data_IF_028787862754
#
_entry.id   IF_028787862754
#
_cell.length_a   1.000
_cell.length_b   1.000
_cell.length_c   1.000
_cell.angle_alpha   90.00
_cell.angle_beta   90.00
_cell.angle_gamma   90.00
#
_symmetry.space_group_name_H-M   'P 1'
#
loop_
_entity.id
_entity.type
_entity.pdbx_description
1 polymer ?
#
# COMPACT_ATOMS: atom_id res chain seq x y z
N UNK A 1 25.48 -4.45 -22.45
CA UNK A 1 25.79 -4.10 -20.92
C UNK A 1 26.26 -4.71 -19.76
N UNK A 2 26.85 -4.77 -19.39
CA UNK A 2 27.75 -5.50 -18.05
C UNK A 2 26.37 -5.63 -17.11
N UNK A 3 26.14 -6.51 -16.57
CA UNK A 3 25.42 -6.78 -15.35
C UNK A 3 25.94 -6.32 -13.93
N UNK A 4 27.13 -6.50 -13.58
CA UNK A 4 27.82 -5.67 -12.81
C UNK A 4 27.79 -4.30 -13.34
N UNK A 5 27.32 -3.46 -14.09
CA UNK A 5 26.88 -2.22 -13.99
C UNK A 5 25.87 -1.41 -13.90
N UNK A 6 24.64 -2.42 -13.99
CA UNK A 6 23.51 -2.48 -13.80
C UNK A 6 23.17 -2.67 -12.36
N UNK A 7 24.09 -3.30 -11.36
CA UNK A 7 24.01 -3.68 -9.74
C UNK A 7 24.34 -2.29 -9.43
N UNK A 8 25.21 -2.14 -9.51
CA UNK A 8 26.05 -0.59 -9.20
C UNK A 8 24.90 0.85 -9.23
N UNK A 9 24.61 0.96 -10.09
CA UNK A 9 23.65 1.77 -10.99
C UNK A 9 21.98 1.62 -9.97
N UNK A 10 21.47 0.37 -9.83
CA UNK A 10 20.49 0.13 -9.14
C UNK A 10 20.47 0.72 -7.29
N UNK A 11 21.90 0.25 -7.40
CA UNK A 11 22.54 0.75 -5.76
C UNK A 11 22.60 2.02 -5.33
N UNK A 12 22.79 2.98 -6.51
CA UNK A 12 23.31 4.34 -6.72
C UNK A 12 22.03 5.06 -6.53
N UNK A 13 21.01 4.55 -7.40
CA UNK A 13 19.87 5.23 -7.43
C UNK A 13 19.28 4.55 -6.18
N UNK A 14 18.80 3.89 -5.13
CA UNK A 14 18.50 3.57 -4.30
C UNK A 14 19.11 4.30 -3.11
N UNK A 15 20.63 4.65 -3.11
CA UNK A 15 21.18 5.98 -2.31
C UNK A 15 20.76 7.04 -2.20
N UNK A 16 20.12 7.56 -3.76
CA UNK A 16 20.29 9.01 -4.53
C UNK A 16 18.28 9.39 -3.99
N UNK A 17 17.36 8.30 -3.84
CA UNK A 17 16.30 8.13 -3.58
C UNK A 17 16.45 8.26 -1.63
N UNK A 18 17.16 7.62 -1.10
CA UNK A 18 16.82 8.12 0.25
C UNK A 18 18.02 9.22 0.60
N UNK A 19 18.46 9.70 0.19
CA UNK A 19 19.25 10.79 0.59
C UNK A 19 18.21 11.98 0.30
N UNK A 20 17.29 11.66 -0.83
CA UNK A 20 16.33 12.65 -1.38
C UNK A 20 15.04 12.71 -0.36
N UNK A 21 15.16 11.48 0.32
CA UNK A 21 13.98 11.68 1.30
C UNK A 21 14.53 11.82 2.89
N UNK A 22 16.05 11.61 3.36
CA UNK A 22 16.61 12.87 4.46
C UNK A 22 16.47 14.28 4.29
N UNK A 23 16.84 14.64 2.74
CA UNK A 23 16.97 16.01 2.42
C UNK A 23 15.88 17.12 3.25
N UNK A 24 14.60 16.04 3.42
CA UNK A 24 13.58 16.63 3.81
C UNK A 24 13.47 17.21 5.27
N UNK A 25 14.07 16.31 6.05
CA UNK A 25 14.27 16.87 7.76
C UNK A 25 15.44 17.69 8.11
N UNK A 26 15.32 18.65 7.05
CA UNK A 26 16.83 19.31 7.44
C UNK A 26 16.35 20.51 7.15
N UNK A 27 16.74 22.00 7.91
CA UNK A 27 16.55 23.18 7.09
C UNK A 27 16.73 23.32 5.68
N UNK A 28 15.43 24.84 5.10
CA UNK A 28 15.82 24.97 3.74
C UNK A 28 16.95 24.73 3.09
N UNK A 29 18.04 25.69 3.50
CA UNK A 29 19.49 26.07 3.00
C UNK A 29 20.30 24.11 2.53
N UNK A 30 20.14 23.70 3.44
CA UNK A 30 20.82 22.29 3.78
C UNK A 30 19.96 21.35 2.66
N UNK A 31 18.51 22.08 3.26
CA UNK A 31 17.70 20.57 1.93
C UNK A 31 18.16 20.72 0.73
N UNK A 32 18.31 22.49 0.17
CA UNK A 32 18.83 22.16 -1.14
C UNK A 32 19.88 22.16 -1.41
N UNK A 33 20.98 22.01 -0.64
CA UNK A 33 21.93 21.31 -1.41
C UNK A 33 22.32 19.91 -1.22
N UNK A 34 21.90 19.33 -0.05
CA UNK A 34 21.55 17.89 -0.63
C UNK A 34 20.81 17.53 -1.76
N UNK A 35 19.98 17.93 -2.18
CA UNK A 35 19.04 18.02 -3.41
C UNK A 35 19.93 18.50 -4.88
N UNK A 36 20.69 19.23 -4.76
CA UNK A 36 21.83 19.26 -5.93
C UNK A 36 22.36 18.15 -5.99
N UNK A 37 22.90 17.96 -4.88
CA UNK A 37 23.84 16.46 -5.12
C UNK A 37 23.20 14.87 -5.50
N UNK A 38 21.76 15.22 -4.98
CA UNK A 38 20.81 13.56 -5.37
C UNK A 38 20.32 14.34 -7.11
N UNK A 39 20.59 15.57 -7.16
CA UNK A 39 19.88 15.72 -8.62
C UNK A 39 21.17 15.33 -9.97
N UNK A 40 22.38 15.60 -9.54
CA UNK A 40 23.70 14.95 -9.79
C UNK A 40 23.52 13.46 -10.02
N UNK A 41 23.22 12.70 -9.01
CA UNK A 41 23.41 11.51 -8.54
C UNK A 41 22.37 11.10 -9.96
N UNK A 42 20.86 11.29 -9.65
CA UNK A 42 20.04 11.13 -10.49
C UNK A 42 20.56 11.10 -11.79
N UNK A 43 21.01 12.18 -12.73
CA UNK A 43 21.62 12.53 -14.05
C UNK A 43 22.75 11.42 -14.63
N UNK A 44 23.69 10.88 -13.69
CA UNK A 44 24.17 9.92 -13.69
C UNK A 44 23.89 8.66 -13.68
N UNK A 45 22.79 8.26 -13.05
CA UNK A 45 22.08 7.15 -13.37
C UNK A 45 20.91 7.21 -15.08
N UNK A 46 20.53 7.92 -15.44
CA UNK A 46 19.93 8.32 -16.71
C UNK A 46 21.02 7.65 -17.72
N UNK A 47 22.35 7.65 -17.76
CA UNK A 47 23.48 7.84 -18.58
C UNK A 47 23.56 6.37 -18.56
N UNK A 48 22.25 5.31 -18.15
CA UNK A 48 22.17 4.03 -18.48
C UNK A 48 21.04 3.48 -18.74
N UNK A 49 20.97 2.48 -19.79
CA UNK A 49 19.46 2.02 -20.17
C UNK A 49 18.63 1.78 -19.35
N UNK A 50 18.69 0.62 -18.54
CA UNK A 50 17.60 -0.15 -18.22
C UNK A 50 16.78 0.42 -16.54
N UNK A 51 17.25 1.68 -15.97
CA UNK A 51 16.79 2.40 -15.15
C UNK A 51 16.41 3.67 -15.51
N UNK A 52 16.57 3.95 -16.42
CA UNK A 52 15.94 5.39 -16.92
C UNK A 52 14.84 6.24 -16.67
N UNK A 53 13.66 5.21 -16.82
CA UNK A 53 12.99 5.60 -16.47
C UNK A 53 12.26 5.87 -14.95
N UNK A 54 13.36 4.55 -14.02
CA UNK A 54 12.72 4.56 -12.46
C UNK A 54 13.24 5.67 -11.79
N UNK A 55 14.74 6.05 -12.75
CA UNK A 55 15.77 7.49 -11.89
C UNK A 55 14.37 8.05 -12.78
N UNK A 56 13.87 8.89 -13.13
CA UNK A 56 13.12 10.09 -14.58
C UNK A 56 11.78 10.30 -13.39
N UNK A 57 11.33 8.96 -12.55
CA UNK A 57 10.54 8.85 -12.06
C UNK A 57 11.01 9.47 -10.30
N UNK A 58 11.85 9.07 -10.23
CA UNK A 58 12.09 9.59 -8.59
C UNK A 58 12.86 10.68 -8.59
N UNK A 59 13.11 11.47 -9.69
CA UNK A 59 13.45 12.69 -9.68
C UNK A 59 12.32 13.56 -9.70
N UNK A 60 11.37 12.94 -11.00
CA UNK A 60 10.34 13.80 -10.91
C UNK A 60 9.34 13.75 -9.35
N UNK A 61 9.22 12.66 -8.70
CA UNK A 61 8.77 12.74 -7.39
C UNK A 61 9.28 13.77 -6.24
N UNK A 62 10.87 13.47 -6.35
CA UNK A 62 11.64 14.78 -5.41
C UNK A 62 11.61 15.97 -6.09
N UNK A 63 11.41 16.93 -7.36
CA UNK A 63 10.99 18.07 -7.28
C UNK A 63 9.50 18.02 -6.71
N UNK A 64 8.55 17.11 -7.41
CA UNK A 64 7.33 17.73 -6.87
C UNK A 64 7.12 17.94 -5.24
N UNK A 65 7.90 16.95 -4.81
CA UNK A 65 7.98 17.21 -2.83
C UNK A 65 8.76 18.70 -2.51
N UNK A 66 9.70 18.78 -3.31
CA UNK A 66 10.52 20.15 -3.10
C UNK A 66 9.64 21.47 -3.71
N UNK A 67 9.14 21.13 -4.27
CA UNK A 67 8.09 22.07 -4.93
C UNK A 67 6.64 22.46 -4.05
N UNK A 68 5.74 21.73 -3.43
CA UNK A 68 5.34 21.37 -2.11
C UNK A 68 5.77 21.99 -0.99
N UNK A 69 7.34 22.30 -0.71
CA UNK A 69 7.35 22.80 0.22
C UNK A 69 7.99 24.33 0.03
N UNK A 70 8.31 24.87 -1.03
CA UNK A 70 9.01 25.77 -1.35
C UNK A 70 7.62 27.18 -1.58
N UNK A 71 7.84 28.46 -1.30
CA UNK A 71 7.06 29.52 -1.53
C UNK A 71 6.57 29.88 -2.75
N UNK A 72 5.46 30.46 -3.52
CA UNK A 72 5.59 31.09 -5.38
C UNK A 72 6.36 32.38 -4.41
N UNK A 73 7.57 32.90 -6.02
CA UNK A 73 7.18 32.11 -6.72
C UNK A 73 8.33 30.77 -6.96
N UNK A 74 8.95 30.22 -6.47
CA UNK A 74 10.44 29.58 -6.40
C UNK A 74 9.39 28.18 -6.76
N UNK A 75 8.26 28.03 -6.05
CA UNK A 75 7.95 26.37 -6.81
C UNK A 75 7.89 26.17 -8.03
N UNK A 76 6.79 27.39 -8.75
CA UNK A 76 6.78 27.23 -9.82
C UNK A 76 7.52 26.40 -10.81
N UNK A 77 9.14 27.11 -11.10
CA UNK A 77 9.71 26.32 -11.91
C UNK A 77 10.52 24.94 -11.35
N UNK A 78 10.03 24.70 -10.10
CA UNK A 78 10.70 23.31 -9.71
C UNK A 78 9.37 22.46 -9.94
N UNK A 79 8.23 22.96 -10.09
CA UNK A 79 6.76 21.87 -10.36
C UNK A 79 6.81 22.11 -12.15
N UNK A 80 7.25 22.80 -13.00
CA UNK A 80 7.38 22.57 -14.78
C UNK A 80 8.62 21.28 -14.76
N UNK A 81 9.92 21.62 -13.54
CA UNK A 81 10.94 20.40 -14.14
C UNK A 81 10.48 19.08 -13.87
N UNK A 82 9.63 18.97 -12.31
CA UNK A 82 9.23 17.68 -12.37
C UNK A 82 7.93 17.02 -13.61
N UNK A 83 7.37 18.03 -13.94
CA UNK A 83 5.73 17.68 -14.95
C UNK A 83 6.82 16.96 -16.01
N UNK A 84 7.92 17.94 -16.23
CA UNK A 84 9.16 17.23 -17.39
C UNK A 84 9.93 15.99 -17.12
N UNK A 85 10.06 15.73 -16.39
CA UNK A 85 10.50 14.60 -15.75
C UNK A 85 9.44 13.24 -15.85
N UNK A 86 8.31 13.45 -14.68
CA UNK A 86 7.32 12.36 -15.24
C UNK A 86 6.73 12.24 -16.70
N UNK A 87 7.14 13.35 -17.59
CA UNK A 87 6.58 13.43 -19.28
C UNK A 87 8.05 12.05 -19.77
N UNK A 88 9.15 12.52 -19.63
CA UNK A 88 10.19 12.02 -19.91
C UNK A 88 10.41 10.30 -19.38
N UNK A 89 10.04 10.56 -18.26
CA UNK A 89 9.47 8.93 -17.86
C UNK A 89 8.51 8.00 -18.72
N UNK A 90 7.42 8.49 -18.59
CA UNK A 90 6.31 8.18 -19.72
C UNK A 90 6.76 8.02 -21.24
N UNK A 91 8.20 9.23 -21.39
CA UNK A 91 8.58 8.75 -22.99
C UNK A 91 9.45 7.36 -23.30
N UNK A 92 9.83 6.86 -21.91
CA UNK A 92 10.68 5.68 -22.05
C UNK A 92 9.80 3.94 -21.89
N UNK A 93 8.71 4.88 -20.91
CA UNK A 93 7.81 3.73 -20.32
C UNK A 93 6.42 3.96 -20.28
N UNK A 94 5.65 4.32 -21.53
CA UNK A 94 4.22 5.21 -21.58
C UNK A 94 3.66 4.42 -20.76
N UNK A 95 3.62 3.23 -20.38
CA UNK A 95 2.63 2.26 -19.07
C UNK A 95 3.07 3.20 -17.06
N UNK A 96 3.92 3.68 -17.03
CA UNK A 96 4.64 4.01 -15.76
C UNK A 96 3.57 4.71 -14.73
N UNK A 97 2.52 3.81 -14.35
CA UNK A 97 1.29 4.30 -13.71
C UNK A 97 1.22 5.35 -12.73
N UNK A 98 2.11 5.45 -12.24
CA UNK A 98 2.86 6.58 -11.00
C UNK A 98 3.16 7.76 -11.80
N UNK A 99 4.00 7.95 -12.73
CA UNK A 99 4.27 8.54 -13.30
C UNK A 99 3.43 9.61 -14.18
N UNK A 100 2.09 8.74 -14.53
CA UNK A 100 0.91 9.46 -15.04
C UNK A 100 0.11 10.16 -13.75
N UNK A 101 -0.37 9.45 -12.45
CA UNK A 101 -0.85 10.13 -11.24
C UNK A 101 -0.05 11.15 -11.16
N UNK A 102 1.02 11.43 -10.69
CA UNK A 102 2.12 12.24 -9.99
C UNK A 102 2.36 13.43 -10.98
N UNK A 103 2.21 13.56 -12.37
CA UNK A 103 2.09 14.51 -13.20
C UNK A 103 0.93 15.04 -13.22
N UNK A 104 -0.23 14.45 -13.49
CA UNK A 104 -1.46 15.31 -12.97
C UNK A 104 -1.22 15.85 -11.58
N UNK A 105 -1.16 15.41 -10.19
CA UNK A 105 -1.12 15.73 -9.46
C UNK A 105 0.00 17.35 -9.61
N UNK A 106 1.02 17.17 -10.17
CA UNK A 106 2.16 18.00 -10.30
C UNK A 106 1.30 19.31 -11.38
N UNK A 107 0.63 18.79 -12.45
CA UNK A 107 -0.10 19.56 -13.30
C UNK A 107 -1.18 20.75 -12.36
N UNK A 108 -2.00 20.19 -11.29
CA UNK A 108 -2.91 21.11 -10.25
C UNK A 108 -2.54 21.87 -9.58
N UNK A 109 -0.90 20.95 -8.82
CA UNK A 109 -0.10 21.99 -7.85
C UNK A 109 0.21 22.95 -8.63
N UNK A 110 0.69 23.06 -9.79
CA UNK A 110 1.45 24.25 -10.61
C UNK A 110 0.30 25.19 -11.17
N UNK A 111 -1.07 24.73 -11.52
CA UNK A 111 -2.27 25.66 -11.83
C UNK A 111 -2.54 26.46 -10.14
N UNK A 112 -2.71 25.75 -9.15
CA UNK A 112 -3.01 26.51 -8.10
C UNK A 112 -1.84 27.41 -7.81
N UNK A 113 0.00 26.72 -7.95
CA UNK A 113 0.67 27.72 -7.75
C UNK A 113 0.85 29.63 -8.71
N UNK A 114 0.39 29.41 -9.50
CA UNK A 114 0.29 30.40 -10.37
C UNK A 114 -0.91 30.86 -10.18
N UNK A 115 -2.27 30.58 -9.47
CA UNK A 115 -3.64 30.76 -9.16
C UNK A 115 -4.27 31.45 -10.64
N UNK A 116 -4.57 30.48 -11.44
CA UNK A 116 -5.27 30.75 -13.11
C UNK A 116 -5.89 29.31 -12.63
N UNK A 117 -6.91 30.03 -13.30
CA UNK A 117 -8.92 29.87 -13.16
C UNK A 117 -8.62 28.24 -13.84
N UNK A 118 -9.81 27.47 -13.04
CA UNK A 118 -10.05 26.41 -13.11
C UNK A 118 -10.14 25.90 -14.95
N UNK A 119 -10.37 26.50 -15.75
CA UNK A 119 -10.12 26.74 -17.49
C UNK A 119 -9.13 26.60 -17.84
N UNK A 120 -7.86 27.04 -16.95
CA UNK A 120 -6.54 26.70 -17.99
C UNK A 120 -5.95 25.56 -18.15
N UNK A 121 -5.25 25.74 -19.36
CA UNK A 121 -4.55 23.89 -20.08
C UNK A 121 -3.94 23.42 -18.89
N UNK A 122 -3.40 23.65 -17.78
CA UNK A 122 -2.40 22.78 -16.74
C UNK A 122 -3.98 22.37 -15.91
N UNK A 123 -4.98 22.48 -15.83
CA UNK A 123 -6.16 21.45 -15.33
C UNK A 123 -6.38 20.37 -16.15
N UNK A 124 -6.43 20.87 -17.43
CA UNK A 124 -6.75 20.00 -19.09
C UNK A 124 -5.41 18.93 -19.33
N UNK A 125 -4.39 19.32 -18.71
CA UNK A 125 -2.76 18.57 -18.32
C UNK A 125 -3.14 17.29 -17.48
N UNK A 126 -3.77 17.89 -16.50
CA UNK A 126 -4.29 17.09 -15.31
C UNK A 126 -5.21 15.71 -15.69
N UNK A 127 -6.09 16.58 -16.30
CA UNK A 127 -7.57 15.31 -16.55
C UNK A 127 -7.06 14.90 -17.37
N UNK A 128 -6.03 14.81 -18.45
CA UNK A 128 -5.31 14.02 -19.70
C UNK A 128 -4.21 12.97 -18.86
N UNK A 129 -3.33 13.41 -17.53
CA UNK A 129 -2.89 12.08 -17.45
C UNK A 129 -3.51 11.07 -15.86
N UNK A 130 -4.28 11.81 -15.50
CA UNK A 130 -5.49 11.16 -15.22
C UNK A 130 -6.35 10.53 -15.78
N UNK A 131 -6.83 10.74 -16.66
CA UNK A 131 -7.16 9.58 -18.00
C UNK A 131 -6.59 8.95 -18.65
N UNK A 132 -4.69 8.90 -18.57
CA UNK A 132 -4.06 7.78 -18.80
C UNK A 132 -3.80 6.71 -17.75
N UNK A 133 -3.68 7.08 -16.88
CA UNK A 133 -3.59 6.57 -15.59
C UNK A 133 -5.08 5.52 -15.32
N UNK A 134 -5.87 6.28 -15.59
CA UNK A 134 -7.05 5.23 -15.85
C UNK A 134 -7.00 3.86 -17.12
N UNK A 135 -6.10 4.30 -18.16
CA UNK A 135 -6.20 3.93 -18.91
C UNK A 135 -5.46 2.64 -18.75
N UNK A 136 -4.36 2.86 -18.12
CA UNK A 136 -3.28 1.61 -17.31
C UNK A 136 -3.59 0.57 -16.25
N UNK A 137 -4.83 1.57 -15.40
CA UNK A 137 -5.12 0.95 -14.61
C UNK A 137 -6.87 1.49 -14.09
N UNK A 138 -7.77 0.46 -14.20
CA UNK A 138 -8.99 0.78 -14.00
C UNK A 138 -9.61 2.00 -12.96
N UNK A 139 -10.08 2.90 -13.22
CA UNK A 139 -10.42 3.68 -11.92
C UNK A 139 -9.07 4.16 -10.88
N UNK A 140 -8.19 3.98 -10.95
CA UNK A 140 -6.96 3.96 -9.73
C UNK A 140 -7.01 5.30 -9.81
N UNK A 141 -6.84 6.83 -10.93
CA UNK A 141 -7.03 7.60 -10.45
C UNK A 141 -8.66 8.53 -10.83
N UNK A 142 -9.36 7.77 -10.42
CA UNK A 142 -10.80 8.70 -10.45
C UNK A 142 -11.28 9.06 -9.37
N UNK A 143 -10.87 9.12 -8.49
CA UNK A 143 -10.89 10.29 -7.38
C UNK A 143 -9.92 11.65 -7.91
N UNK A 144 -9.26 11.63 -8.85
CA UNK A 144 -8.56 12.79 -9.02
C UNK A 144 -9.54 13.62 -10.14
N UNK A 145 -9.67 12.53 -10.84
CA UNK A 145 -10.67 13.26 -11.97
C UNK A 145 -11.71 14.21 -11.47
N UNK A 146 -12.44 13.60 -10.11
CA UNK A 146 -13.71 14.36 -9.48
C UNK A 146 -12.97 15.38 -9.05
N UNK A 147 -11.86 15.71 -8.06
CA UNK A 147 -11.18 16.59 -8.25
C UNK A 147 -11.08 18.03 -9.02
N UNK A 148 -10.67 17.50 -10.62
CA UNK A 148 -10.56 18.37 -11.67
C UNK A 148 -12.10 18.88 -12.22
N UNK A 149 -12.66 17.61 -11.98
CA UNK A 149 -14.50 18.40 -12.28
C UNK A 149 -14.77 19.18 -11.41
N UNK A 150 -14.83 18.90 -10.14
CA UNK A 150 -15.47 19.80 -9.18
C UNK A 150 -15.09 21.45 -9.13
N UNK A 151 -13.72 21.36 -9.55
CA UNK A 151 -12.68 22.84 -9.33
C UNK A 151 -13.64 23.72 -10.96
N UNK A 152 -13.69 22.73 -11.84
CA UNK A 152 -14.48 23.23 -13.15
C UNK A 152 -16.33 23.89 -12.86
N UNK A 153 -16.58 22.99 -11.82
CA UNK A 153 -18.05 22.70 -11.45
C UNK A 153 -18.72 22.10 -12.85
N UNK A 154 -17.82 20.87 -12.95
CA UNK A 154 -19.09 20.01 -13.78
C UNK A 154 -19.70 18.54 -13.02
N UNK A 155 -20.48 19.35 -12.57
CA UNK A 155 -21.04 18.32 -11.36
C UNK A 155 -22.00 16.57 -12.52
N UNK A 156 -22.03 16.72 -13.48
CA UNK A 156 -22.11 15.18 -13.40
C UNK A 156 -21.05 14.60 -13.63
N UNK A 157 -19.73 15.05 -14.37
CA UNK A 157 -18.83 14.30 -14.40
C UNK A 157 -17.48 14.02 -13.32
N UNK A 158 -18.23 15.26 -12.22
CA UNK A 158 -18.02 15.14 -10.91
C UNK A 158 -18.47 13.92 -10.39
N UNK A 159 -19.58 13.60 -10.17
CA UNK A 159 -20.22 12.33 -9.93
C UNK A 159 -20.03 11.23 -10.33
N UNK A 160 -19.80 11.02 -11.48
CA UNK A 160 -19.86 10.17 -12.26
C UNK A 160 -17.96 9.35 -12.24
N UNK A 161 -17.34 10.29 -11.84
CA UNK A 161 -15.66 10.31 -11.34
C UNK A 161 -16.12 9.48 -10.08
N UNK A 162 -16.30 10.09 -8.99
CA UNK A 162 -16.74 9.47 -7.66
C UNK A 162 -17.26 8.58 -7.71
N UNK A 163 -18.41 7.98 -8.35
CA UNK A 163 -18.76 6.86 -8.26
C UNK A 163 -18.30 5.57 -8.87
N UNK A 164 -17.29 5.91 -10.06
CA UNK A 164 -15.94 5.04 -10.80
C UNK A 164 -15.08 4.92 -9.01
N UNK A 165 -14.67 6.17 -8.31
CA UNK A 165 -13.85 5.72 -8.02
C UNK A 165 -13.89 5.37 -6.53
N UNK A 166 -15.59 5.04 -6.04
CA UNK A 166 -16.13 4.24 -5.56
C UNK A 166 -16.01 2.38 -5.33
N UNK A 167 -16.75 2.27 -7.05
CA UNK A 167 -17.01 1.23 -7.56
C UNK A 167 -15.30 0.76 -7.65
N UNK A 168 -14.15 0.91 -7.76
CA UNK A 168 -12.77 0.15 -7.86
C UNK A 168 -12.26 0.29 -6.38
N UNK A 169 -12.73 0.95 -5.60
CA UNK A 169 -12.20 0.85 -4.07
C UNK A 169 -11.05 2.05 -3.89
N UNK A 170 -11.10 2.97 -4.28
CA UNK A 170 -10.31 4.05 -4.54
C UNK A 170 -10.80 5.35 -3.89
N UNK A 171 -11.71 5.29 -3.46
CA UNK A 171 -12.53 6.39 -2.93
C UNK A 171 -11.29 6.76 -1.24
N UNK A 172 -10.41 7.99 -0.99
CA UNK A 172 -10.19 8.05 0.13
C UNK A 172 -11.56 8.23 1.26
N UNK A 173 -11.01 8.46 2.61
CA UNK A 173 -11.94 8.47 3.92
C UNK A 173 -12.76 9.57 3.66
N UNK A 174 -14.12 9.82 4.38
CA UNK A 174 -15.14 11.07 4.10
C UNK A 174 -14.33 11.99 4.32
N UNK A 175 -13.70 12.45 5.68
CA UNK A 175 -13.08 13.79 5.97
C UNK A 175 -12.12 14.11 4.91
N UNK A 176 -11.27 13.29 4.63
CA UNK A 176 -10.41 13.39 3.09
C UNK A 176 -11.05 14.21 2.52
N UNK A 177 -12.32 13.48 1.55
CA UNK A 177 -13.53 14.27 0.36
C UNK A 177 -14.06 15.01 0.98
N UNK A 178 -15.03 15.67 1.80
CA UNK A 178 -14.95 16.84 2.67
C UNK A 178 -14.35 17.94 2.98
N UNK A 179 -12.94 17.44 3.61
CA UNK A 179 -11.98 18.34 3.13
C UNK A 179 -11.37 19.11 2.15
N UNK A 180 -11.77 17.92 1.22
CA UNK A 180 -10.94 18.35 -0.43
C UNK A 180 -11.42 19.54 -0.89
N UNK A 181 -10.60 20.74 -1.42
CA UNK A 181 -10.60 22.21 -1.67
C UNK A 181 -11.19 22.04 -3.19
N UNK A 182 -10.84 21.14 -4.25
CA UNK A 182 -11.25 20.93 -4.99
C UNK A 182 -12.88 20.34 -5.46
N UNK A 183 -13.18 19.66 -4.49
CA UNK A 183 -14.91 19.20 -4.40
C UNK A 183 -15.64 20.28 -3.38
N UNK A 184 -14.83 21.99 -3.39
CA UNK A 184 -15.67 22.78 -2.97
C UNK A 184 -17.21 23.50 -2.94
N UNK A 185 -17.10 23.17 -4.54
CA UNK A 185 -17.99 23.72 -5.38
C UNK A 185 -19.26 22.62 -5.29
N UNK A 186 -18.83 21.09 -5.14
CA UNK A 186 -19.79 19.89 -4.96
C UNK A 186 -20.56 19.78 -3.64
N UNK A 187 -20.01 19.89 -2.96
CA UNK A 187 -20.06 19.25 -1.03
C UNK A 187 -21.42 19.89 -1.07
N UNK A 188 -21.76 20.85 -1.53
CA UNK A 188 -23.33 21.96 -0.90
C UNK A 188 -24.13 20.82 -1.72
N UNK A 189 -24.04 20.58 -2.88
CA UNK A 189 -25.05 20.01 -3.64
C UNK A 189 -26.15 18.65 -3.04
N UNK A 190 -27.50 18.75 -3.84
CA UNK A 190 -28.13 17.98 -3.03
C UNK A 190 -27.33 15.99 -3.41
N UNK A 191 -27.08 15.91 -4.64
CA UNK A 191 -26.52 14.67 -5.57
C UNK A 191 -25.22 14.37 -4.51
N UNK A 192 -24.28 15.61 -4.07
CA UNK A 192 -23.51 14.64 -3.53
C UNK A 192 -23.58 14.33 -1.96
N UNK A 193 -24.56 15.16 -1.10
CA UNK A 193 -25.01 14.32 0.17
C UNK A 193 -25.88 13.20 -0.22
N UNK A 194 -26.54 12.96 -1.38
CA UNK A 194 -27.20 11.51 -1.79
C UNK A 194 -25.66 10.25 -2.18
N UNK A 195 -24.81 11.01 -2.51
CA UNK A 195 -23.42 10.49 -2.31
C UNK A 195 -23.18 9.76 -1.40
N UNK A 196 -22.45 10.70 -0.60
CA UNK A 196 -21.95 10.77 0.56
C UNK A 196 -22.96 9.44 1.02
N UNK A 197 -23.84 10.01 1.71
CA UNK A 197 -25.26 8.80 2.55
C UNK A 197 -25.04 7.64 1.44
N UNK A 198 -25.17 7.43 0.62
CA UNK A 198 -24.65 5.75 -0.19
C UNK A 198 -23.81 5.47 0.23
N UNK A 199 -22.60 5.96 0.62
CA UNK A 199 -21.11 5.23 1.03
C UNK A 199 -21.34 5.01 2.46
N UNK A 200 -22.42 5.59 3.49
CA UNK A 200 -22.31 5.40 4.81
C UNK A 200 -23.50 3.78 4.71
N UNK A 201 -24.55 3.87 3.97
CA UNK A 201 -24.88 3.02 4.10
C UNK A 201 -24.42 1.40 3.42
N UNK A 202 -23.38 1.72 2.76
CA UNK A 202 -22.78 0.54 2.29
C UNK A 202 -22.02 -0.03 2.93
N UNK A 203 -21.24 1.08 4.08
CA UNK A 203 -20.23 0.33 4.78
C UNK A 203 -21.20 -0.31 6.03
N UNK A 204 -22.26 0.20 6.46
CA UNK A 204 -23.23 -0.44 7.11
C UNK A 204 -24.03 -1.54 7.18
N UNK A 205 -24.03 -1.84 5.51
CA UNK A 205 -24.82 -3.20 5.30
C UNK A 205 -23.32 -4.04 5.45
N UNK A 206 -22.42 -3.71 4.71
CA UNK A 206 -21.07 -4.57 5.05
C UNK A 206 -20.57 -5.41 6.63
N UNK A 207 -20.77 -4.44 6.99
CA UNK A 207 -20.74 -4.00 8.75
C UNK A 207 -21.85 -5.37 9.51
N UNK A 208 -23.10 -5.15 9.15
CA UNK A 208 -23.94 -6.30 9.28
C UNK A 208 -23.65 -7.65 8.75
N UNK A 209 -23.55 -7.71 7.20
CA UNK A 209 -22.61 -9.19 6.69
C UNK A 209 -21.84 -9.71 7.55
N UNK A 210 -20.70 -8.71 8.05
CA UNK A 210 -19.52 -9.09 8.89
C UNK A 210 -20.11 -9.36 9.82
N UNK A 211 -20.92 -9.16 10.88
CA UNK A 211 -21.00 -9.26 11.97
C UNK A 211 -22.17 -10.70 11.58
N UNK A 212 -22.77 -11.02 10.75
CA UNK A 212 -23.97 -12.08 10.53
C UNK A 212 -22.72 -13.16 10.19
N UNK A 213 -22.06 -12.92 9.17
CA UNK A 213 -21.01 -14.04 9.15
C UNK A 213 -20.17 -14.88 10.14
N UNK A 214 -19.80 -14.05 10.82
CA UNK A 214 -18.85 -13.81 12.22
C UNK A 214 -19.90 -14.80 13.38
N UNK A 215 -20.85 -14.34 13.62
CA UNK A 215 -21.92 -15.05 14.56
C UNK A 215 -22.41 -16.91 13.74
N UNK A 216 -22.10 -16.67 12.48
CA UNK A 216 -22.75 -18.06 11.69
C UNK A 216 -21.81 -19.39 11.74
N UNK A 217 -20.39 -18.96 11.59
CA UNK A 217 -19.32 -19.11 11.53
C UNK A 217 -18.73 -19.72 13.24
N UNK A 218 -19.12 -18.68 14.49
CA UNK A 218 -18.92 -18.94 15.95
C UNK A 218 -20.17 -20.05 15.94
N UNK A 219 -21.14 -20.34 15.41
CA UNK A 219 -22.43 -21.15 16.04
C UNK A 219 -21.67 -22.55 15.12
N UNK A 220 -21.53 -22.99 13.96
CA UNK A 220 -20.70 -23.80 13.49
C UNK A 220 -19.58 -24.32 14.02
N UNK A 221 -18.59 -23.75 14.92
CA UNK A 221 -17.67 -24.00 15.68
C UNK A 221 -18.18 -24.80 16.67
N UNK A 222 -18.98 -24.11 17.95
CA UNK A 222 -19.92 -24.46 18.67
C UNK A 222 -20.59 -26.03 18.71
N UNK A 223 -21.18 -25.86 17.18
CA UNK A 223 -22.15 -27.39 16.47
C UNK A 223 -21.10 -28.24 16.47
N UNK A 224 -19.71 -28.38 15.97
CA UNK A 224 -18.53 -29.19 16.05
C UNK A 224 -18.24 -29.62 16.88
N UNK A 225 -18.37 -29.19 18.37
CA UNK A 225 -17.55 -29.26 19.78
C UNK A 225 -18.79 -30.17 20.45
N UNK A 226 -19.71 -30.50 20.47
CA UNK A 226 -20.64 -31.35 20.47
C UNK A 226 -20.09 -32.51 20.72
N UNK A 227 -20.17 -33.43 21.36
CA UNK A 227 -19.39 -34.96 21.40
C UNK A 227 -20.50 -35.64 20.63
N UNK A 228 -19.94 -36.43 19.71
CA UNK A 228 -20.74 -37.42 18.73
C UNK A 228 -20.65 -38.81 19.27
N UNK A 229 -22.31 -38.30 20.35
CA UNK A 229 -22.17 -39.98 21.63
C UNK A 229 -23.34 -40.86 20.51
N UNK A 230 -22.29 -41.85 20.33
CA UNK A 230 -22.68 -43.09 19.33
C UNK A 230 -22.98 -44.00 20.33
N UNK A 231 -22.88 -43.77 21.66
CA UNK A 231 -22.70 -44.87 22.50
C UNK A 231 -24.39 -44.51 23.19
N UNK A 232 -25.32 -44.68 22.24
CA UNK A 232 -26.41 -45.12 22.74
C UNK A 232 -26.79 -46.48 22.54
N UNK A 233 -26.36 -46.90 24.31
CA UNK A 233 -26.78 -47.90 24.72
C UNK A 233 -27.86 -48.67 23.86
N UNK A 234 -27.76 -49.50 23.33
CA UNK A 234 -28.31 -51.37 22.69
C UNK A 234 -28.56 -51.97 23.48
N UNK A 235 -29.74 -52.15 24.51
CA UNK A 235 -30.23 -52.97 25.63
C UNK A 235 -30.40 -54.37 25.06
N UNK A 236 -30.03 -54.79 23.57
CA UNK A 236 -30.07 -55.98 23.04
C UNK A 236 -28.92 -56.50 23.07
N UNK A 237 -27.47 -56.02 22.95
CA UNK A 237 -26.31 -56.56 22.99
C UNK A 237 -26.00 -58.40 23.69
N UNK A 238 -26.39 -58.93 22.85
CA UNK A 238 -25.54 -60.51 23.77
C UNK A 238 -24.71 -60.24 24.03
N UNK A 239 -24.53 -61.34 25.38
CA UNK A 239 -23.34 -61.50 25.84
C UNK A 239 -22.64 -61.99 25.11
N UNK A 240 -21.48 -62.22 24.98
CA UNK A 240 -20.05 -63.09 24.29
C UNK A 240 -19.77 -63.89 25.47
N UNK A 241 -19.41 -64.97 25.03
CA UNK A 241 -18.79 -66.09 25.67
C UNK A 241 -17.43 -65.94 25.81
N UNK A 242 -17.09 -66.30 27.82
CA UNK A 242 -15.75 -66.15 28.14
C UNK A 242 -15.31 -67.57 27.41
N UNK A 243 -13.93 -67.62 26.85
CA UNK A 243 -13.21 -69.17 26.44
C UNK A 243 -12.17 -69.24 27.71
N UNK A 244 -12.32 -70.54 28.30
CA UNK A 244 -10.96 -70.62 29.60
C UNK A 244 -9.62 -70.90 28.49
N UNK A 245 -8.77 -70.54 29.28
CA UNK A 245 -7.48 -70.65 29.53
C UNK A 245 -6.80 -72.23 29.08
N UNK A 246 -5.85 -72.70 27.64
CA UNK A 246 -5.00 -73.66 28.02
C UNK A 246 -3.40 -73.40 28.14
N UNK A 247 -3.22 -74.17 29.07
CA UNK A 247 -1.57 -74.58 29.64
C UNK A 247 -0.67 -75.41 28.87
N UNK A 248 0.64 -74.58 28.78
CA UNK A 248 1.78 -75.57 28.11
C UNK A 248 2.92 -74.51 28.60
N UNK A 249 3.65 -75.13 29.23
CA UNK A 249 4.82 -75.55 29.71
C UNK A 249 6.03 -74.16 28.99
N UNK A 250 6.93 -73.52 29.85
CA UNK A 250 8.29 -73.49 30.17
C UNK A 250 9.72 -74.34 29.18
N UNK A 251 10.58 -73.84 29.17
CA UNK A 251 11.74 -73.02 29.56
C UNK A 251 12.85 -73.18 28.16
N UNK A 252 14.54 -72.80 28.43
CA UNK A 252 14.66 -71.32 29.60
C UNK A 252 15.27 -70.39 28.86
N UNK A 253 15.55 -69.76 29.79
CA UNK A 253 16.64 -67.80 30.13
C UNK A 253 17.87 -67.95 29.21
N UNK A 254 18.39 -66.64 29.05
CA UNK A 254 19.38 -66.50 29.46
C UNK A 254 19.27 -64.78 29.66
N UNK A 255 20.60 -64.56 30.64
CA UNK A 255 20.22 -63.20 31.82
C UNK A 255 21.40 -62.73 31.20
N UNK A 256 21.30 -61.04 31.15
CA UNK A 256 22.02 -59.97 31.95
C UNK A 256 21.27 -58.73 31.42
N UNK A 257 20.56 -58.15 32.93
CA UNK A 257 21.21 -57.28 33.66
C UNK A 257 21.83 -55.80 33.38
N UNK A 258 20.59 -54.65 33.92
CA UNK A 258 20.66 -53.73 33.98
C UNK A 258 21.88 -53.19 34.99
N UNK A 259 22.22 -52.02 35.31
CA UNK A 259 21.74 -50.66 36.05
C UNK A 259 22.24 -48.89 35.58
N UNK A 260 20.89 -48.55 36.03
CA UNK A 260 20.87 -47.31 36.78
C UNK A 260 21.36 -45.87 36.37
N UNK A 261 20.65 -45.04 36.25
CA UNK A 261 20.78 -43.57 37.50
C UNK A 261 21.30 -42.62 36.61
N UNK A 262 21.37 -41.50 36.19
CA UNK A 262 21.20 -40.22 36.98
C UNK A 262 20.69 -39.44 35.93
N UNK A 263 19.62 -38.18 36.43
CA UNK A 263 19.66 -37.31 37.24
C UNK A 263 20.50 -35.89 37.21
N UNK A 264 20.13 -35.01 36.65
CA UNK A 264 20.02 -33.77 37.25
C UNK A 264 20.91 -32.89 36.77
N UNK A 265 20.56 -31.05 36.44
CA UNK A 265 21.15 -30.14 36.36
C UNK A 265 21.58 -29.10 35.07
N UNK A 266 20.41 -28.29 34.74
CA UNK A 266 20.88 -26.90 34.35
C UNK A 266 21.05 -26.62 35.60
N UNK A 267 21.44 -25.17 36.11
CA UNK A 267 21.51 -24.12 35.18
C UNK A 267 22.85 -23.05 35.45
N UNK A 268 23.30 -22.01 34.50
CA UNK A 268 23.42 -21.23 34.81
C UNK A 268 24.31 -19.73 33.98
N UNK A 269 23.63 -18.69 33.96
CA UNK A 269 24.35 -17.38 33.54
C UNK A 269 25.88 -17.21 33.49
N UNK A 270 26.59 -16.04 32.83
CA UNK A 270 27.30 -15.35 33.09
C UNK A 270 28.01 -14.53 31.71
N UNK A 271 27.78 -12.84 31.75
CA UNK A 271 28.45 -12.28 31.23
C UNK A 271 29.48 -12.39 32.31
N UNK A 272 30.91 -11.79 31.68
CA UNK A 272 30.78 -9.88 32.13
C UNK A 272 31.76 -9.20 30.75
N UNK A 273 31.59 -7.71 31.27
CA UNK A 273 32.39 -6.75 31.14
C UNK A 273 33.36 -6.23 29.93
N UNK A 274 33.09 -5.20 29.50
CA UNK A 274 33.82 -3.35 29.74
C UNK A 274 35.24 -3.48 29.37
N UNK A 275 35.56 -3.04 28.06
CA UNK A 275 36.59 -1.78 27.87
C UNK A 275 36.72 -1.56 27.02
N UNK A 276 36.20 0.01 26.51
CA UNK A 276 37.03 1.32 26.64
C UNK A 276 38.37 1.60 26.00
N UNK A 277 38.31 1.97 25.04
CA UNK A 277 38.90 3.25 24.31
C UNK A 277 38.10 4.29 23.34
#
# INVERSE_FOLDING_TARGET
>A
MSFFASFTKKSKLDAAVKKAAKARNNEDSIADQLLKEVYQEYADVLTGDPLRAEALYHWGVTLLRQAKSKPTPESINIYRNAIAKFSFCMTIDPNYLAAAIDAGVACMDLARARGVPASDELYEMAKKQFEKANSIQAGVAAFNLACVHGIRSDHDACLEALKIAKEKGNLPDDAEILADPDLANAIGQPWFKDFMTSLEEDRRLEEEKRLAAKAAAEAEAEEKKKPNNKDLFDPYSKPEKKAEPEIKASEPETVEEAPKNNADSAPKEAAPELSAE
#
